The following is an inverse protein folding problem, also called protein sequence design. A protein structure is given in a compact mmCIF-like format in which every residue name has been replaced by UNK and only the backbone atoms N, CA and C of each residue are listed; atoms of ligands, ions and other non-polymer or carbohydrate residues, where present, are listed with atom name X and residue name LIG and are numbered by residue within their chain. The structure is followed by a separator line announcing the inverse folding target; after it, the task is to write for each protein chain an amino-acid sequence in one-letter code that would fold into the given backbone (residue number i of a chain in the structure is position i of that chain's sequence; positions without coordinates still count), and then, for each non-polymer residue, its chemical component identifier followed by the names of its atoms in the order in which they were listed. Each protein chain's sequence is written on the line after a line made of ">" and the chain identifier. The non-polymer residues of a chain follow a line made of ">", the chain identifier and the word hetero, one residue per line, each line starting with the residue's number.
data_IF_476045200785
#
_entry.id   IF_476045200785
#
_cell.length_a   1.000
_cell.length_b   1.000
_cell.length_c   1.000
_cell.angle_alpha   90.00
_cell.angle_beta   90.00
_cell.angle_gamma   90.00
#
_symmetry.space_group_name_H-M   'P 1'
#
loop_
_entity.id
_entity.type
_entity.pdbx_description
1 polymer ?
#
# COMPACT_ATOMS: atom_id res chain seq x y z
N UNK A 1 18.75 23.11 -13.33
CA UNK A 1 16.99 22.66 -12.65
C UNK A 1 17.50 22.08 -10.98
N UNK A 2 15.90 22.15 -10.07
CA UNK A 2 15.94 21.95 -8.82
C UNK A 2 15.02 20.90 -8.77
N UNK A 3 15.75 19.90 -7.84
CA UNK A 3 14.49 18.74 -7.82
C UNK A 3 13.56 19.22 -6.74
N UNK A 4 12.27 18.86 -7.07
CA UNK A 4 10.77 20.25 -6.83
C UNK A 4 9.89 18.51 -6.04
N UNK A 5 9.56 18.86 -4.61
CA UNK A 5 8.72 17.34 -4.38
C UNK A 5 7.68 18.64 -4.04
N UNK A 6 6.73 17.62 -3.84
CA UNK A 6 5.38 18.29 -4.29
C UNK A 6 3.85 17.16 -3.72
N UNK A 7 2.81 17.72 -3.03
CA UNK A 7 1.87 16.83 -2.54
C UNK A 7 0.51 16.83 -2.99
N UNK A 8 -0.11 16.29 -4.13
CA UNK A 8 -1.15 16.24 -4.52
C UNK A 8 -2.03 15.37 -3.80
N UNK A 9 -3.31 15.66 -3.65
CA UNK A 9 -4.59 14.83 -3.44
C UNK A 9 -5.18 13.25 -4.39
N UNK A 10 -4.24 12.17 -4.62
CA UNK A 10 -4.60 11.38 -5.05
C UNK A 10 -4.58 9.75 -4.08
N UNK A 11 -5.47 9.17 -5.27
CA UNK A 11 -5.79 7.80 -3.55
C UNK A 11 -4.70 6.47 -4.17
N UNK A 12 -3.90 7.19 -5.60
CA UNK A 12 -2.73 5.94 -5.80
C UNK A 12 -1.56 6.83 -6.77
N UNK A 13 -0.39 6.39 -7.01
CA UNK A 13 0.61 7.34 -7.73
C UNK A 13 0.45 7.76 -9.09
N UNK A 14 -0.56 6.97 -9.83
CA UNK A 14 -0.49 7.24 -11.16
C UNK A 14 -2.35 8.19 -11.49
N UNK A 15 -2.97 8.40 -10.21
CA UNK A 15 -3.95 9.22 -10.13
C UNK A 15 -3.33 10.43 -9.93
N UNK A 16 -2.15 10.69 -9.68
CA UNK A 16 -1.43 11.92 -9.42
C UNK A 16 -1.37 12.83 -11.14
N UNK A 17 -0.99 11.76 -12.12
CA UNK A 17 -1.02 12.49 -13.40
C UNK A 17 -2.18 12.76 -14.21
N UNK A 18 -3.22 11.51 -13.62
CA UNK A 18 -4.75 12.40 -13.97
C UNK A 18 -5.38 13.62 -13.46
N UNK A 19 -4.98 13.23 -12.08
CA UNK A 19 -5.32 15.09 -11.20
C UNK A 19 -4.81 16.16 -11.92
N UNK A 20 -3.13 16.18 -12.39
CA UNK A 20 -2.50 16.98 -12.91
C UNK A 20 -3.13 17.46 -14.32
N UNK A 21 -3.50 16.56 -15.12
CA UNK A 21 -4.42 16.84 -16.51
C UNK A 21 -5.59 17.87 -16.23
N UNK A 22 -6.41 17.31 -15.27
CA UNK A 22 -7.50 17.81 -15.07
C UNK A 22 -7.08 19.73 -14.12
N UNK A 23 -6.40 19.26 -13.95
CA UNK A 23 -6.08 21.04 -13.45
C UNK A 23 -5.14 21.36 -14.42
N UNK A 24 -5.41 20.83 -15.46
CA UNK A 24 -4.49 21.75 -16.81
C UNK A 24 -3.15 21.97 -17.16
N UNK A 25 -2.61 20.59 -16.58
CA UNK A 25 -0.91 20.53 -17.26
C UNK A 25 -1.03 20.25 -18.02
N UNK A 26 -0.58 20.05 -19.15
CA UNK A 26 -0.53 19.58 -20.64
C UNK A 26 -0.02 18.34 -20.16
N UNK A 27 -0.48 17.50 -21.60
CA UNK A 27 -0.17 16.14 -21.59
C UNK A 27 1.25 15.80 -21.73
N UNK A 28 1.95 16.31 -22.83
CA UNK A 28 3.27 16.59 -23.17
C UNK A 28 3.97 16.90 -21.98
N UNK A 29 3.83 17.73 -21.06
CA UNK A 29 4.97 17.95 -19.91
C UNK A 29 4.67 16.66 -18.66
N UNK A 30 3.29 16.17 -18.45
CA UNK A 30 3.24 15.14 -17.57
C UNK A 30 3.53 13.85 -18.46
N UNK A 31 3.64 13.61 -19.52
CA UNK A 31 4.43 12.61 -19.92
C UNK A 31 5.99 12.70 -20.37
N UNK A 32 6.69 13.87 -19.57
CA UNK A 32 8.10 13.62 -19.57
C UNK A 32 8.92 13.07 -18.53
N UNK A 33 9.55 11.95 -18.39
CA UNK A 33 10.63 11.56 -17.83
C UNK A 33 11.63 12.51 -17.08
N UNK A 34 11.62 13.75 -17.60
CA UNK A 34 12.54 14.13 -16.82
C UNK A 34 12.34 15.36 -16.04
N UNK A 35 11.13 15.43 -16.34
CA UNK A 35 9.94 15.91 -15.01
C UNK A 35 9.36 15.33 -14.12
N UNK A 36 8.90 14.25 -14.53
CA UNK A 36 8.37 13.51 -13.36
C UNK A 36 9.06 12.46 -12.97
N UNK A 37 10.57 12.09 -12.28
CA UNK A 37 10.97 11.42 -11.22
C UNK A 37 10.54 10.43 -10.64
N UNK A 38 9.90 10.76 -9.84
CA UNK A 38 8.82 9.70 -8.76
C UNK A 38 7.79 10.21 -8.69
N UNK A 39 6.80 8.97 -8.44
CA UNK A 39 5.40 9.29 -8.27
C UNK A 39 5.22 8.29 -6.76
N UNK A 40 4.67 8.53 -5.71
CA UNK A 40 4.73 8.37 -4.13
C UNK A 40 2.84 8.18 -3.94
N UNK A 41 2.57 7.36 -3.56
CA UNK A 41 1.63 7.25 -2.78
C UNK A 41 1.83 6.76 -1.28
N UNK A 42 1.26 7.08 -0.14
CA UNK A 42 1.61 6.50 1.13
C UNK A 42 0.26 6.61 2.18
N UNK A 43 0.85 5.77 3.23
CA UNK A 43 -0.28 5.68 4.47
C UNK A 43 0.59 5.03 5.77
N UNK A 44 0.08 5.67 6.57
CA UNK A 44 0.58 4.84 7.98
C UNK A 44 -0.14 4.11 8.47
N UNK A 45 0.48 2.80 8.84
CA UNK A 45 -0.56 1.91 9.77
C UNK A 45 0.05 1.69 11.26
N UNK A 46 -0.39 1.03 12.10
CA UNK A 46 -0.21 0.91 13.39
C UNK A 46 0.96 -0.28 13.32
N UNK A 47 2.04 -0.28 14.20
CA UNK A 47 2.68 -1.14 14.38
C UNK A 47 2.34 -1.95 15.91
N UNK A 48 2.08 -3.25 15.60
CA UNK A 48 2.01 -3.45 17.41
C UNK A 48 3.04 -3.88 18.04
N UNK A 49 2.41 -4.00 19.41
CA UNK A 49 4.06 -4.39 20.07
C UNK A 49 4.34 -5.82 20.02
N UNK A 50 5.84 -6.45 19.74
CA UNK A 50 6.40 -7.24 19.88
C UNK A 50 6.09 -8.21 20.85
N UNK A 51 5.47 -7.03 22.13
CA UNK A 51 5.77 -8.28 23.94
C UNK A 51 4.78 -8.65 24.29
N UNK A 52 3.37 -8.28 23.32
CA UNK A 52 2.07 -8.39 24.11
C UNK A 52 1.60 -8.76 22.56
N UNK A 53 1.79 -8.61 21.39
CA UNK A 53 0.74 -9.12 20.56
C UNK A 53 0.25 -10.73 20.59
N UNK A 54 -1.45 -10.85 19.76
CA UNK A 54 -1.94 -12.17 19.86
C UNK A 54 -1.91 -13.02 19.05
N UNK A 55 -1.29 -13.95 18.64
CA UNK A 55 -1.17 -14.83 17.96
C UNK A 55 -2.61 -15.44 17.14
N UNK A 56 -2.38 -15.51 15.87
CA UNK A 56 -3.60 -15.57 15.27
C UNK A 56 -4.92 -16.63 15.76
N UNK A 57 -3.93 -17.53 15.89
CA UNK A 57 -4.57 -19.17 16.44
C UNK A 57 -4.95 -18.90 17.51
N UNK A 58 -4.77 -18.45 18.38
CA UNK A 58 -5.19 -18.41 19.74
C UNK A 58 -6.13 -17.11 19.90
N UNK A 59 -6.77 -16.67 18.77
CA UNK A 59 -7.73 -15.85 19.11
C UNK A 59 -8.79 -16.07 17.70
N UNK A 60 -8.36 -16.44 16.47
CA UNK A 60 -9.23 -16.85 15.81
C UNK A 60 -10.68 -17.06 15.50
N UNK A 61 -11.01 -18.30 17.00
CA UNK A 61 -12.25 -18.95 17.08
C UNK A 61 -13.33 -17.54 17.99
N UNK A 62 -12.50 -16.30 18.28
CA UNK A 62 -13.43 -15.22 18.84
C UNK A 62 -13.98 -14.37 17.83
N UNK A 63 -13.32 -14.33 16.33
CA UNK A 63 -13.52 -13.52 15.62
C UNK A 63 -14.81 -14.00 15.05
N UNK A 64 -15.57 -12.50 14.05
CA UNK A 64 -16.04 -12.61 13.58
C UNK A 64 -16.32 -13.79 11.78
N UNK A 65 -16.71 -14.66 11.14
CA UNK A 65 -16.27 -15.15 9.89
C UNK A 65 -15.61 -14.29 8.85
N UNK A 66 -16.13 -12.81 8.61
CA UNK A 66 -15.19 -11.97 8.06
C UNK A 66 -14.06 -11.68 8.19
N UNK A 67 -13.63 -11.42 9.96
CA UNK A 67 -12.80 -11.23 10.09
C UNK A 67 -11.45 -12.77 9.72
N UNK A 68 -12.27 -13.72 9.78
CA UNK A 68 -11.36 -14.88 9.33
C UNK A 68 -11.26 -15.18 8.04
N UNK A 69 -12.14 -14.67 7.05
CA UNK A 69 -11.90 -14.85 5.74
C UNK A 69 -10.95 -14.05 5.23
N UNK A 70 -10.77 -12.76 5.85
CA UNK A 70 -9.91 -11.66 5.59
C UNK A 70 -9.11 -12.31 5.42
N UNK A 71 -8.22 -12.67 7.04
CA UNK A 71 -6.75 -13.20 7.32
C UNK A 71 -6.88 -14.57 6.22
N UNK A 72 -7.57 -15.46 6.35
CA UNK A 72 -7.69 -17.09 5.57
C UNK A 72 -6.86 -16.33 4.33
N UNK A 73 -7.67 -15.57 3.31
CA UNK A 73 -7.73 -15.93 1.75
C UNK A 73 -6.44 -14.70 1.89
N UNK A 74 -5.93 -14.07 2.30
CA UNK A 74 -5.22 -12.63 2.13
C UNK A 74 -3.63 -12.81 3.07
N UNK A 75 -3.52 -13.37 3.89
CA UNK A 75 -2.80 -13.34 5.11
C UNK A 75 -2.12 -15.07 4.80
N UNK A 76 -0.81 -14.91 5.29
CA UNK A 76 -0.40 -16.38 6.30
C UNK A 76 -0.30 -15.96 7.64
N UNK A 77 -1.54 -17.16 7.91
CA UNK A 77 -2.49 -17.32 9.16
C UNK A 77 -1.28 -17.30 10.46
N UNK A 78 -0.43 -18.44 10.13
CA UNK A 78 0.74 -18.67 10.93
C UNK A 78 1.42 -17.34 11.36
N UNK A 79 1.41 -16.18 10.15
CA UNK A 79 2.69 -15.43 10.95
C UNK A 79 2.07 -14.07 11.03
N UNK A 80 0.45 -14.33 10.97
CA UNK A 80 -0.53 -13.22 11.69
C UNK A 80 -0.76 -13.01 13.10
N UNK A 81 -0.50 -12.00 13.93
CA UNK A 81 -0.69 -11.20 14.97
C UNK A 81 -1.80 -10.12 14.66
N UNK A 82 -2.34 -10.31 16.25
CA UNK A 82 -3.68 -9.18 16.27
C UNK A 82 -3.14 -8.20 17.38
N UNK A 83 -3.25 -7.11 17.50
CA UNK A 83 -3.07 -5.79 18.82
C UNK A 83 -3.62 -6.64 19.87
N UNK A 84 -3.07 -6.52 20.78
CA UNK A 84 -3.70 -6.54 22.40
C UNK A 84 -4.33 -5.27 22.62
N UNK A 85 -4.96 -5.03 23.02
CA UNK A 85 -6.11 -3.67 23.56
C UNK A 85 -5.54 -3.55 24.95
N UNK A 86 -5.15 -4.29 25.39
CA UNK A 86 -4.71 -4.47 26.96
C UNK A 86 -3.82 -3.64 27.29
N UNK A 87 -2.64 -3.72 26.27
CA UNK A 87 -1.42 -3.28 26.01
C UNK A 87 -0.16 -4.29 27.38
N UNK A 88 0.59 -3.68 27.39
CA UNK A 88 1.40 -4.17 28.48
C UNK A 88 2.60 -2.97 28.97
N UNK A 89 3.55 -3.33 29.79
CA UNK A 89 4.58 -1.82 29.95
C UNK A 89 5.19 -1.27 29.08
N UNK A 90 5.53 -2.49 27.66
CA UNK A 90 6.02 -1.77 26.80
C UNK A 90 5.48 -1.15 25.61
N UNK A 91 4.39 -0.92 25.90
CA UNK A 91 3.34 -0.18 24.55
C UNK A 91 2.41 0.82 25.00
N UNK A 92 1.64 1.33 24.68
CA UNK A 92 0.31 2.08 24.45
C UNK A 92 -0.41 1.69 23.93
N UNK A 93 -1.22 0.33 24.95
CA UNK A 93 -2.26 0.12 24.25
C UNK A 93 -2.14 -1.28 23.76
N UNK A 94 -1.06 -1.62 23.56
CA UNK A 94 -0.68 -2.58 22.01
C UNK A 94 0.06 -2.00 21.38
N UNK A 95 0.56 -0.76 20.68
CA UNK A 95 0.93 -0.41 19.84
C UNK A 95 2.31 0.37 20.08
N UNK A 96 2.96 0.34 19.47
CA UNK A 96 4.53 0.58 19.81
C UNK A 96 4.86 1.95 18.65
N UNK A 97 3.93 2.60 17.75
CA UNK A 97 3.96 4.07 16.92
C UNK A 97 3.28 3.28 15.42
N UNK A 98 4.02 3.82 14.86
CA UNK A 98 3.36 3.83 12.85
C UNK A 98 4.91 3.50 12.22
N UNK A 99 4.40 2.98 11.04
CA UNK A 99 5.64 2.24 10.02
C UNK A 99 4.85 2.75 8.52
N UNK A 100 5.10 3.21 7.69
CA UNK A 100 4.38 3.74 6.36
C UNK A 100 4.25 2.40 5.35
N UNK A 101 3.40 2.33 4.78
CA UNK A 101 3.21 1.61 3.47
C UNK A 101 2.97 2.25 2.62
N UNK A 102 3.76 1.75 1.55
CA UNK A 102 3.82 3.11 0.26
C UNK A 102 4.04 2.69 -0.99
N UNK A 103 3.44 2.87 -2.11
CA UNK A 103 3.68 2.85 -3.56
C UNK A 103 4.71 3.70 -4.12
N UNK A 104 5.21 3.34 -4.75
CA UNK A 104 6.07 3.94 -5.59
C UNK A 104 6.85 3.83 -6.84
N UNK A 105 6.10 4.77 -7.90
CA UNK A 105 6.54 4.54 -9.24
C UNK A 105 7.72 5.25 -9.92
N UNK A 106 8.64 4.99 -10.06
CA UNK A 106 10.28 5.24 -10.72
C UNK A 106 9.70 5.46 -12.70
N UNK A 107 8.90 6.27 -13.11
CA UNK A 107 8.39 6.32 -14.34
C UNK A 107 10.20 6.34 -15.44
N UNK A 108 10.04 5.44 -16.31
CA UNK A 108 10.47 5.52 -17.35
C UNK A 108 9.68 6.03 -18.86
N UNK A 109 10.47 6.47 -19.91
CA UNK A 109 10.22 6.53 -21.08
C UNK A 109 8.73 5.91 -21.39
N UNK A 110 9.12 4.48 -21.17
CA UNK A 110 8.03 3.69 -21.75
C UNK A 110 6.94 3.90 -20.73
N UNK A 111 7.17 3.26 -19.57
CA UNK A 111 5.99 3.78 -18.65
C UNK A 111 4.87 5.33 -19.09
N UNK A 112 5.32 6.17 -19.29
CA UNK A 112 4.49 7.25 -19.74
C UNK A 112 4.25 6.61 -21.46
N UNK A 113 4.56 6.88 -22.33
CA UNK A 113 4.30 6.01 -23.59
C UNK A 113 3.44 5.05 -23.22
N UNK A 114 2.94 3.84 -22.46
CA UNK A 114 1.81 3.38 -22.14
C UNK A 114 0.91 3.98 -21.61
N UNK A 115 1.17 4.96 -20.44
CA UNK A 115 -0.07 5.43 -20.18
C UNK A 115 -0.91 6.12 -20.97
N UNK A 116 0.06 7.00 -22.17
CA UNK A 116 -0.52 8.31 -23.23
C UNK A 116 -1.05 7.14 -23.73
N UNK A 117 -1.20 5.89 -24.28
CA UNK A 117 -1.52 5.14 -25.49
C UNK A 117 -2.51 4.04 -25.11
N UNK A 118 -2.28 3.89 -23.89
CA UNK A 118 -2.95 2.54 -23.26
C UNK A 118 -3.78 3.23 -22.32
N UNK A 119 -3.23 4.09 -21.49
CA UNK A 119 -4.10 4.69 -20.19
C UNK A 119 -3.77 4.12 -18.92
N UNK A 120 -4.07 4.23 -17.79
CA UNK A 120 -3.02 3.79 -16.33
C UNK A 120 -3.15 2.67 -16.44
N UNK A 121 -4.32 1.21 -16.16
CA UNK A 121 -4.50 0.42 -16.13
C UNK A 121 -2.83 -0.49 -16.75
N UNK A 122 -2.85 -0.40 -17.77
CA UNK A 122 -1.63 -0.95 -18.96
C UNK A 122 -0.30 -0.37 -18.41
N UNK A 123 -0.63 0.97 -18.03
CA UNK A 123 0.92 1.68 -17.06
C UNK A 123 1.38 1.00 -15.86
N UNK A 124 0.49 0.81 -15.41
CA UNK A 124 0.36 0.03 -13.37
C UNK A 124 0.82 -1.02 -14.09
N UNK A 125 0.15 -2.34 -14.78
CA UNK A 125 0.74 -2.93 -14.98
C UNK A 125 1.98 -3.43 -15.37
N UNK A 126 2.65 -2.65 -16.69
CA UNK A 126 4.02 -2.24 -16.88
C UNK A 126 5.19 -2.02 -16.00
N UNK A 127 4.89 -1.20 -15.10
CA UNK A 127 5.24 -0.98 -13.94
C UNK A 127 5.32 -2.05 -12.75
N UNK A 128 4.24 -2.68 -12.92
CA UNK A 128 4.68 -3.62 -11.94
C UNK A 128 5.35 -5.54 -12.40
N UNK A 129 5.21 -5.36 -13.30
CA UNK A 129 5.62 -6.56 -14.32
C UNK A 129 7.14 -6.28 -14.16
N UNK A 130 7.20 -5.54 -15.49
CA UNK A 130 8.09 -4.90 -16.10
C UNK A 130 9.71 -4.22 -14.78
N UNK A 131 9.08 -3.15 -14.41
CA UNK A 131 10.03 -2.30 -13.20
C UNK A 131 10.07 -3.08 -12.07
N UNK A 132 9.33 -4.18 -11.84
CA UNK A 132 9.50 -4.52 -10.23
C UNK A 132 8.99 -3.85 -9.20
N UNK A 133 7.96 -3.00 -9.23
CA UNK A 133 7.45 -2.60 -9.04
C UNK A 133 6.58 -3.19 -7.81
N UNK A 134 6.13 -2.76 -6.23
CA UNK A 134 5.33 -3.26 -5.17
C UNK A 134 4.20 -2.60 -4.95
N UNK A 135 3.46 -2.73 -4.96
CA UNK A 135 2.25 -2.20 -4.63
C UNK A 135 1.73 -2.21 -3.40
N UNK A 136 1.12 -0.89 -2.75
CA UNK A 136 0.48 -0.87 -1.63
C UNK A 136 0.05 -1.74 -0.63
N UNK A 137 -0.65 -2.16 -1.54
CA UNK A 137 -1.13 -3.62 -1.30
C UNK A 137 -0.47 -4.91 -0.58
N UNK A 138 0.78 -5.07 -1.64
CA UNK A 138 1.64 -6.10 -1.33
C UNK A 138 2.46 -5.68 -0.05
N UNK A 139 3.24 -4.61 -0.14
CA UNK A 139 3.96 -3.47 1.05
C UNK A 139 3.18 -3.92 2.56
N UNK A 140 1.86 -3.81 2.35
CA UNK A 140 0.97 -3.86 3.80
C UNK A 140 1.23 -5.45 4.10
N UNK A 141 0.63 -6.51 3.26
CA UNK A 141 0.58 -7.80 3.24
C UNK A 141 2.24 -7.93 3.62
N UNK A 142 3.15 -7.89 3.79
CA UNK A 142 4.47 -8.01 3.70
C UNK A 142 4.80 -7.36 5.47
N UNK A 143 4.22 -6.59 5.82
CA UNK A 143 4.21 -5.86 7.36
C UNK A 143 3.44 -7.11 7.89
N UNK A 144 2.45 -7.22 7.66
CA UNK A 144 1.15 -8.23 8.34
C UNK A 144 1.75 -9.63 8.53
N UNK A 145 2.30 -10.53 7.08
CA UNK A 145 3.21 -11.59 7.53
C UNK A 145 4.35 -11.33 8.26
N UNK A 146 4.81 -10.53 8.85
CA UNK A 146 6.15 -9.82 9.27
C UNK A 146 5.89 -10.13 11.19
N UNK A 147 4.61 -10.18 11.21
CA UNK A 147 3.90 -9.80 12.59
C UNK A 147 4.03 -8.65 12.88
N UNK A 148 4.53 -7.25 12.32
CA UNK A 148 4.66 -5.95 12.22
C UNK A 148 3.08 -5.18 12.80
N UNK A 149 2.02 -5.55 11.92
CA UNK A 149 1.07 -5.20 11.70
C UNK A 149 -0.21 -6.04 12.07
N UNK A 150 -1.27 -5.08 12.67
CA UNK A 150 -2.56 -6.07 12.75
C UNK A 150 -3.36 -6.18 11.63
N UNK A 151 -4.04 -6.82 11.01
CA UNK A 151 -4.61 -6.86 9.23
C UNK A 151 -5.81 -6.30 9.37
N UNK A 152 -6.93 -6.77 10.85
CA UNK A 152 -8.24 -5.67 10.66
C UNK A 152 -7.81 -4.39 11.20
N UNK A 153 -6.86 -4.00 12.15
CA UNK A 153 -6.72 -2.43 12.21
C UNK A 153 -6.60 -1.48 11.07
N UNK A 154 -5.27 -2.85 10.14
CA UNK A 154 -4.68 -1.98 8.73
C UNK A 154 -5.98 -1.75 7.54
N UNK A 155 -7.18 -2.84 7.35
CA UNK A 155 -7.77 -2.76 6.64
C UNK A 155 -8.71 -1.53 6.76
N UNK A 156 -9.19 -1.28 7.71
CA UNK A 156 -9.69 0.10 7.58
C UNK A 156 -8.81 1.64 7.14
N UNK A 157 -7.52 1.39 7.20
CA UNK A 157 -6.56 2.25 6.46
C UNK A 157 -6.73 2.40 5.34
N UNK A 158 -6.45 0.67 4.61
CA UNK A 158 -5.71 0.37 3.41
C UNK A 158 -6.49 -0.94 3.86
N UNK A 159 -7.43 -1.06 2.15
CA UNK A 159 -8.40 -2.84 2.62
C UNK A 159 -7.36 -3.79 2.27
N UNK A 160 -7.11 -4.29 3.07
CA UNK A 160 -6.28 -5.66 2.83
C UNK A 160 -6.50 -6.90 1.76
N UNK A 161 -7.63 -6.43 1.10
CA UNK A 161 -8.70 -6.84 -0.21
C UNK A 161 -8.31 -6.00 -1.02
N UNK A 162 -8.28 -5.10 -1.11
CA UNK A 162 -7.53 -4.13 -2.20
C UNK A 162 -7.68 -4.89 -3.20
N UNK A 163 -8.27 -5.17 -4.44
CA UNK A 163 -7.61 -5.35 -5.55
C UNK A 163 -6.99 -5.09 -6.49
N UNK A 164 -5.49 -5.34 -6.00
CA UNK A 164 -4.60 -4.75 -7.17
C UNK A 164 -4.28 -5.80 -8.13
N UNK A 165 -4.74 -6.73 -7.98
CA UNK A 165 -4.89 -8.07 -8.38
C UNK A 165 -5.75 -7.94 -9.87
N UNK A 166 -6.34 -7.51 -10.03
CA UNK A 166 -7.89 -6.87 -11.42
C UNK A 166 -6.82 -6.01 -12.71
N UNK A 167 -5.53 -5.88 -11.70
CA UNK A 167 -4.50 -5.18 -12.92
C UNK A 167 -3.65 -6.24 -13.10
N UNK A 168 -2.88 -8.01 -12.57
CA UNK A 168 -2.13 -8.25 -12.23
C UNK A 168 -2.53 -9.86 -13.23
N UNK A 169 -3.59 -9.98 -13.52
CA UNK A 169 -4.06 -10.98 -14.30
C UNK A 169 -4.77 -10.77 -15.55
#
# INVERSE_FOLDING_TARGET
>A
GHLMLTTLHANDPINILERLEMEGVQARMIADPQLFIGLLSQRLVQVICPHCRLPWHEVESSRTDEERRLVENFCQPDAVYLRNHNGCPHCWRGVNGRTVIAEVISPDAKFFQIYREKGRIEAKTYWHRELGGMTRNQHLLGKINSGQVDPLAAHYISPVDEDSYTLLH
#
